data_IF_097567381370
#
_entry.id   IF_097567381370
#
_cell.length_a   1.000
_cell.length_b   1.000
_cell.length_c   1.000
_cell.angle_alpha   90.00
_cell.angle_beta   90.00
_cell.angle_gamma   90.00
#
_symmetry.space_group_name_H-M   'P 1'
#
loop_
_entity.id
_entity.type
_entity.pdbx_description
1 polymer ?
#
# COMPACT_ATOMS: atom_id res chain seq x y z
N UNK A 1 -2.76 27.60 0.62
CA UNK A 1 -2.70 25.89 0.55
C UNK A 1 -3.22 25.40 -0.57
N UNK A 2 -1.99 24.58 -0.76
CA UNK A 2 -2.18 23.77 -2.16
C UNK A 2 -3.40 22.72 -1.79
N UNK A 3 -4.17 22.26 -2.97
CA UNK A 3 -5.42 21.31 -2.95
C UNK A 3 -4.49 19.88 -2.94
N UNK A 4 -5.08 19.28 -2.27
CA UNK A 4 -4.99 18.08 -2.07
C UNK A 4 -6.04 16.85 -2.97
N UNK A 5 -5.62 16.57 -3.62
CA UNK A 5 -6.93 15.21 -4.19
C UNK A 5 -6.01 13.89 -4.13
N UNK A 6 -6.95 13.07 -4.59
CA UNK A 6 -6.50 11.65 -4.67
C UNK A 6 -7.30 10.56 -5.37
N UNK A 7 -6.59 10.21 -6.35
CA UNK A 7 -7.20 9.54 -7.46
C UNK A 7 -6.60 8.13 -7.67
N UNK A 8 -7.81 7.44 -8.23
CA UNK A 8 -7.56 5.62 -8.55
C UNK A 8 -6.64 5.73 -9.89
N UNK A 9 -5.22 5.02 -9.94
CA UNK A 9 -4.40 4.80 -10.46
C UNK A 9 -4.80 4.27 -11.54
N UNK A 10 -5.40 4.65 -12.90
CA UNK A 10 -5.29 4.35 -14.22
C UNK A 10 -4.54 4.75 -15.02
N UNK A 11 -4.84 3.85 -16.37
CA UNK A 11 -3.98 4.14 -17.46
C UNK A 11 -3.95 5.14 -17.64
N UNK A 12 -4.74 6.25 -17.96
CA UNK A 12 -4.31 7.74 -18.19
C UNK A 12 -3.24 8.20 -17.27
N UNK A 13 -3.38 7.95 -16.20
CA UNK A 13 -2.53 8.81 -14.83
C UNK A 13 -1.06 7.84 -14.65
N UNK A 14 -0.96 6.94 -15.56
CA UNK A 14 0.52 6.27 -15.48
C UNK A 14 1.92 7.29 -15.57
N UNK A 15 1.67 8.12 -16.16
CA UNK A 15 2.97 8.66 -15.87
C UNK A 15 3.31 9.41 -14.24
N UNK A 16 2.07 10.32 -14.37
CA UNK A 16 1.49 10.18 -12.34
C UNK A 16 1.83 9.29 -11.73
N UNK A 17 1.64 8.38 -12.04
CA UNK A 17 1.79 7.10 -11.26
C UNK A 17 3.59 6.91 -11.11
N UNK A 18 4.31 6.87 -12.11
CA UNK A 18 6.09 7.05 -12.35
C UNK A 18 6.20 8.20 -11.47
N UNK A 19 5.79 9.42 -11.60
CA UNK A 19 6.21 10.47 -10.67
C UNK A 19 6.00 10.41 -9.58
N UNK A 20 4.89 9.91 -8.75
CA UNK A 20 4.89 9.36 -7.79
C UNK A 20 6.09 8.78 -7.25
N UNK A 21 6.55 7.58 -7.60
CA UNK A 21 6.89 6.28 -7.26
C UNK A 21 8.41 6.67 -7.31
N UNK A 22 8.87 7.60 -8.10
CA UNK A 22 10.42 8.40 -8.34
C UNK A 22 11.11 8.95 -7.37
N UNK A 23 10.04 9.57 -6.50
CA UNK A 23 9.89 10.62 -5.37
C UNK A 23 10.79 10.40 -4.10
N UNK A 24 11.24 9.46 -4.12
CA UNK A 24 11.93 8.62 -2.62
C UNK A 24 11.96 6.97 -2.33
N UNK A 25 12.64 6.33 -1.05
CA UNK A 25 12.82 5.36 -1.10
C UNK A 25 13.02 4.19 -2.30
N UNK A 26 12.44 3.17 -1.79
CA UNK A 26 12.65 1.84 -3.01
C UNK A 26 11.66 2.11 -4.88
N UNK A 27 10.67 3.29 -4.37
CA UNK A 27 9.66 3.17 -4.94
C UNK A 27 9.78 2.70 -6.42
N UNK A 28 10.44 4.17 -7.26
CA UNK A 28 11.10 3.81 -8.58
C UNK A 28 12.03 2.83 -8.51
N UNK A 29 12.65 1.56 -7.95
CA UNK A 29 13.07 0.04 -8.53
C UNK A 29 11.76 -0.67 -7.82
N UNK A 30 11.43 -0.22 -6.85
CA UNK A 30 9.83 -1.65 -6.98
C UNK A 30 8.82 -1.45 -7.64
N UNK A 31 8.48 -0.13 -7.79
CA UNK A 31 7.56 -0.74 -8.81
C UNK A 31 6.31 -0.46 -8.38
N UNK A 32 6.36 -0.58 -6.94
CA UNK A 32 5.25 -1.75 -6.02
C UNK A 32 4.63 -2.50 -6.20
N UNK A 33 6.00 -3.60 -6.75
CA UNK A 33 5.75 -4.97 -7.21
C UNK A 33 6.01 -6.01 -6.62
N UNK A 34 6.55 -5.69 -5.30
CA UNK A 34 7.05 -6.24 -4.19
C UNK A 34 6.23 -7.55 -3.34
N UNK A 35 4.99 -6.60 -3.06
CA UNK A 35 3.98 -7.25 -2.44
C UNK A 35 3.01 -8.60 -2.93
N UNK A 36 3.11 -8.32 -4.54
CA UNK A 36 2.19 -8.95 -6.07
C UNK A 36 3.29 -10.23 -6.11
N UNK A 37 5.03 -10.53 -5.98
CA UNK A 37 5.16 -11.12 -6.62
C UNK A 37 6.05 -11.89 -5.61
N UNK A 38 6.35 -13.44 -5.47
CA UNK A 38 6.74 -14.27 -4.79
C UNK A 38 8.48 -14.12 -4.52
N UNK A 39 9.16 -14.26 -3.81
CA UNK A 39 10.14 -13.93 -3.45
C UNK A 39 11.63 -14.57 -4.74
N UNK A 40 11.18 -15.73 -5.21
CA UNK A 40 11.73 -16.56 -6.37
C UNK A 40 11.24 -15.61 -7.59
N UNK A 41 10.46 -15.19 -7.90
CA UNK A 41 10.25 -13.89 -8.90
C UNK A 41 10.85 -12.92 -8.94
N UNK A 42 10.70 -12.08 -7.62
CA UNK A 42 11.35 -11.02 -7.55
C UNK A 42 12.79 -10.96 -7.48
N UNK A 43 13.57 -11.97 -7.30
CA UNK A 43 15.05 -12.35 -7.72
C UNK A 43 15.51 -11.97 -9.25
N UNK A 44 14.56 -12.52 -9.77
CA UNK A 44 15.06 -12.19 -11.29
C UNK A 44 14.21 -11.53 -12.05
N UNK A 45 13.64 -10.71 -11.76
CA UNK A 45 12.83 -9.32 -12.70
C UNK A 45 13.81 -8.31 -12.84
N UNK A 46 13.91 -7.40 -13.66
CA UNK A 46 14.40 -6.49 -14.04
C UNK A 46 13.52 -5.07 -13.03
N UNK A 47 13.99 -3.91 -13.50
CA UNK A 47 13.13 -2.50 -13.33
C UNK A 47 12.28 -3.05 -14.47
N UNK A 48 12.76 -3.06 -15.87
CA UNK A 48 11.31 -2.71 -16.61
C UNK A 48 10.59 -3.71 -16.73
N UNK A 49 10.59 -4.64 -16.50
CA UNK A 49 9.77 -6.01 -16.04
C UNK A 49 8.76 -5.54 -15.08
N UNK A 50 9.54 -5.11 -13.93
CA UNK A 50 8.58 -4.47 -12.81
C UNK A 50 7.69 -2.92 -13.20
N UNK A 51 7.99 -2.33 -14.22
CA UNK A 51 7.42 -1.45 -14.52
C UNK A 51 6.04 -2.02 -15.38
N UNK A 52 6.42 -3.36 -16.49
CA UNK A 52 5.39 -3.50 -17.50
C UNK A 52 4.66 -4.42 -16.24
N UNK A 53 4.78 -4.89 -15.39
CA UNK A 53 4.08 -5.21 -14.60
C UNK A 53 2.65 -4.74 -13.90
N UNK A 54 3.33 -3.47 -13.39
CA UNK A 54 2.56 -2.50 -12.77
C UNK A 54 1.32 -1.74 -13.76
N UNK A 55 2.11 -1.65 -14.90
CA UNK A 55 1.38 -1.06 -16.02
C UNK A 55 0.21 -1.85 -16.63
N UNK A 56 0.54 -3.47 -16.67
CA UNK A 56 -0.10 -4.74 -17.04
C UNK A 56 -1.74 -4.19 -16.15
N UNK A 57 -0.97 -4.65 -14.69
CA UNK A 57 -2.44 -4.42 -13.32
C UNK A 57 -3.07 -3.73 -13.53
N UNK A 58 -2.16 -2.07 -14.43
CA UNK A 58 -3.57 -0.94 -13.82
C UNK A 58 -4.53 -0.72 -15.18
N UNK A 59 -3.56 -1.84 -16.34
CA UNK A 59 -4.80 -1.76 -17.11
C UNK A 59 -5.92 -2.87 -17.53
N UNK A 60 -5.22 -3.76 -16.53
CA UNK A 60 -6.53 -5.00 -15.94
C UNK A 60 -7.58 -4.33 -15.31
N UNK A 61 -6.94 -3.53 -14.73
CA UNK A 61 -7.99 -2.99 -13.53
C UNK A 61 -8.70 -4.27 -12.15
N UNK A 62 -8.90 -4.17 -11.03
CA UNK A 62 -9.27 -2.34 -11.06
C UNK A 62 -7.75 -2.04 -9.92
N UNK A 63 -8.01 -0.47 -9.97
CA UNK A 63 -6.81 0.32 -9.90
C UNK A 63 -6.22 -0.29 -8.79
N UNK A 64 -4.75 -1.03 -8.48
CA UNK A 64 -4.01 -1.52 -7.62
C UNK A 64 -3.52 -0.56 -6.48
N UNK A 65 -4.11 0.66 -6.71
CA UNK A 65 -3.93 1.76 -5.58
C UNK A 65 -4.01 3.34 -6.28
N UNK A 66 -3.88 4.00 -5.35
CA UNK A 66 -4.33 5.77 -5.61
C UNK A 66 -2.86 6.59 -5.60
N UNK A 67 -3.15 7.65 -6.40
CA UNK A 67 -1.89 8.82 -6.69
C UNK A 67 -2.40 9.94 -5.80
N UNK A 68 -1.62 10.60 -4.77
CA UNK A 68 -1.73 12.03 -4.02
C UNK A 68 -1.41 12.71 -5.09
N UNK A 69 -2.13 13.94 -5.13
CA UNK A 69 -2.01 14.83 -5.59
C UNK A 69 -2.10 16.01 -4.82
N UNK A 70 -0.56 17.04 -4.71
CA UNK A 70 -0.33 18.39 -4.29
C UNK A 70 -0.71 19.58 -5.04
N UNK A 71 -1.67 20.78 -5.22
CA UNK A 71 -1.67 21.04 -6.46
C UNK A 71 -2.06 20.08 -7.71
N UNK A 72 -1.13 20.20 -8.99
CA UNK A 72 -1.30 19.57 -9.95
C UNK A 72 0.08 18.35 -10.25
N UNK A 73 0.48 18.14 -9.04
CA UNK A 73 2.05 17.35 -8.98
C UNK A 73 1.33 16.10 -7.65
N UNK A 74 1.65 15.00 -8.95
CA UNK A 74 1.53 13.69 -8.32
C UNK A 74 2.49 13.28 -7.44
N UNK A 75 2.33 13.91 -5.92
CA UNK A 75 3.10 14.06 -4.76
C UNK A 75 3.24 12.53 -3.58
N UNK A 76 2.29 10.99 -4.13
CA UNK A 76 1.79 10.16 -2.90
C UNK A 76 1.55 9.20 -3.91
N UNK A 77 1.60 7.88 -3.47
CA UNK A 77 1.17 6.68 -3.67
C UNK A 77 0.91 6.02 -2.65
N UNK A 78 -0.24 5.07 -2.61
CA UNK A 78 -0.86 4.04 -1.73
C UNK A 78 -1.12 2.82 -3.13
N UNK A 79 -0.53 1.22 -2.42
CA UNK A 79 -0.90 0.13 -2.90
C UNK A 79 -1.68 -0.57 -1.82
N UNK A 80 -3.32 0.07 -2.58
CA UNK A 80 -4.36 -1.04 -1.85
C UNK A 80 -5.22 -1.95 -3.10
N UNK A 81 -5.31 -2.91 -2.63
CA UNK A 81 -6.41 -3.94 -3.51
C UNK A 81 -6.61 -5.52 -2.73
N UNK A 82 -7.08 -6.54 -3.37
CA UNK A 82 -7.49 -7.66 -2.91
C UNK A 82 -6.05 -8.28 -2.29
N UNK A 83 -6.32 -8.92 -1.23
CA UNK A 83 -5.38 -9.74 -0.72
C UNK A 83 -4.50 -10.71 -1.14
N UNK A 84 -5.15 -11.39 -2.08
CA UNK A 84 -5.17 -12.97 -2.80
C UNK A 84 -4.77 -12.60 -4.14
N UNK A 85 -4.09 -11.40 -4.69
CA UNK A 85 -3.31 -11.24 -5.72
C UNK A 85 -2.17 -10.67 -5.05
N UNK A 86 -2.66 -10.35 -3.74
CA UNK A 86 -0.33 -9.79 -3.24
C UNK A 86 -0.33 -11.29 -2.63
N UNK A 87 0.73 -12.24 -3.60
CA UNK A 87 0.97 -13.11 -3.32
C UNK A 87 2.00 -13.36 -2.00
N UNK A 88 2.88 -12.02 -1.48
CA UNK A 88 4.23 -12.09 -0.91
C UNK A 88 3.24 -12.60 0.33
N UNK A 89 2.06 -12.11 0.82
CA UNK A 89 1.07 -11.93 1.68
C UNK A 89 0.89 -13.54 1.92
N UNK A 90 0.30 -13.93 1.38
CA UNK A 90 -0.22 -15.56 1.61
C UNK A 90 0.64 -16.08 1.36
N UNK A 91 2.07 -15.62 1.53
CA UNK A 91 3.53 -16.64 1.64
C UNK A 91 4.11 -16.46 2.83
N UNK A 92 4.11 -15.14 3.32
CA UNK A 92 4.28 -14.90 4.43
C UNK A 92 3.85 -15.38 5.57
N UNK A 93 4.57 -16.45 6.48
CA UNK A 93 4.47 -17.34 7.21
C UNK A 93 3.70 -16.73 8.67
N UNK A 94 4.67 -15.28 8.90
CA UNK A 94 4.23 -14.48 10.10
C UNK A 94 2.24 -13.71 9.60
N UNK A 95 2.30 -13.73 8.63
CA UNK A 95 1.01 -12.98 8.44
C UNK A 95 0.38 -13.69 8.32
N UNK A 96 0.39 -15.48 7.73
CA UNK A 96 -0.71 -16.27 7.47
C UNK A 96 -0.57 -17.08 8.96
N UNK A 97 0.08 -17.16 9.90
CA UNK A 97 -0.57 -17.49 11.13
C UNK A 97 -0.88 -16.26 11.90
N UNK A 98 -0.73 -15.07 12.00
CA UNK A 98 -1.58 -13.84 12.27
C UNK A 98 -3.05 -14.00 11.67
N UNK A 99 -2.99 -13.95 10.42
CA UNK A 99 -4.62 -13.33 10.35
C UNK A 99 -5.83 -14.74 10.62
N UNK A 100 -6.84 -14.33 11.03
CA UNK A 100 -8.19 -14.55 10.91
C UNK A 100 -9.02 -15.44 9.85
N UNK A 101 -8.37 -14.62 9.14
CA UNK A 101 -9.03 -14.08 7.56
C UNK A 101 -8.90 -15.75 6.79
N UNK A 102 -10.13 -15.78 5.75
CA UNK A 102 -9.81 -16.81 4.70
C UNK A 102 -8.57 -16.69 3.90
N UNK A 103 -7.88 -17.06 3.58
CA UNK A 103 -6.68 -16.95 2.43
C UNK A 103 -7.04 -16.41 1.26
N UNK A 104 -8.28 -17.09 0.46
CA UNK A 104 -8.38 -17.24 -0.97
C UNK A 104 -10.32 -16.08 -0.74
N UNK A 105 -10.57 -15.41 0.37
CA UNK A 105 -11.24 -13.84 0.40
C UNK A 105 -11.15 -13.19 -0.18
N UNK A 106 -11.63 -13.11 -1.64
CA UNK A 106 -11.27 -11.59 -2.24
C UNK A 106 -11.81 -10.33 -1.64
N UNK A 107 -13.13 -10.69 -0.89
CA UNK A 107 -12.92 -9.15 -0.30
C UNK A 107 -12.50 -8.68 1.06
N UNK A 108 -11.55 -9.63 1.26
CA UNK A 108 -10.01 -9.11 2.16
C UNK A 108 -9.37 -8.69 1.55
N UNK A 109 -8.89 -6.92 2.02
CA UNK A 109 -8.26 -6.21 0.71
C UNK A 109 -6.91 -5.91 1.95
N UNK A 110 -5.73 -5.66 1.33
CA UNK A 110 -4.59 -4.94 2.05
C UNK A 110 -4.43 -3.91 1.14
N UNK A 111 -3.39 -2.81 2.32
CA UNK A 111 -2.63 -1.84 2.32
C UNK A 111 -1.36 -2.30 2.82
N UNK A 112 -0.57 -2.11 1.69
CA UNK A 112 0.89 -2.85 1.39
C UNK A 112 2.18 -1.80 1.87
N UNK A 113 1.85 -0.90 0.72
CA UNK A 113 2.80 0.16 0.27
C UNK A 113 2.70 1.63 0.62
N UNK A 114 3.25 2.36 0.87
CA UNK A 114 2.83 4.25 0.76
C UNK A 114 4.65 4.45 0.32
N UNK A 115 4.27 5.15 -0.64
CA UNK A 115 5.66 6.22 -1.43
C UNK A 115 4.89 8.02 -1.37
N UNK A 116 5.81 8.25 -0.59
CA UNK A 116 5.71 10.16 -0.47
C UNK A 116 6.75 10.81 -0.58
N UNK A 117 7.07 11.06 -1.78
CA UNK A 117 7.86 12.12 -2.72
C UNK A 117 8.49 13.11 -1.32
N UNK A 118 9.99 13.11 -1.13
CA UNK A 118 10.60 13.95 -0.35
C UNK A 118 10.01 15.42 0.09
N UNK A 119 9.70 15.88 -0.91
CA UNK A 119 9.01 17.54 -0.76
C UNK A 119 7.94 17.48 -0.26
N UNK A 120 7.00 16.77 0.12
CA UNK A 120 5.76 16.37 0.29
C UNK A 120 5.37 15.92 1.36
N UNK A 121 6.67 15.56 2.13
CA UNK A 121 6.73 14.57 3.27
C UNK A 121 6.21 15.80 4.46
N UNK A 122 5.76 15.14 5.93
CA UNK A 122 5.31 16.27 6.97
C UNK A 122 4.05 16.77 6.31
N UNK A 123 3.29 16.33 5.46
CA UNK A 123 1.94 16.87 5.43
C UNK A 123 0.91 16.23 5.40
N UNK A 124 0.77 15.21 6.13
CA UNK A 124 -0.38 14.20 6.36
C UNK A 124 -0.69 13.07 5.37
N UNK A 125 0.52 13.47 4.45
CA UNK A 125 -0.50 12.77 3.48
C UNK A 125 -0.79 11.09 3.04
N UNK A 126 -0.16 10.74 4.31
CA UNK A 126 0.02 9.09 4.71
C UNK A 126 -1.33 8.80 5.02
N UNK A 127 -1.97 9.89 5.91
CA UNK A 127 -3.21 9.73 6.85
C UNK A 127 -4.42 9.79 5.67
N UNK A 128 -4.58 10.87 4.32
CA UNK A 128 -4.89 11.40 3.36
C UNK A 128 -5.19 10.23 2.42
N UNK A 129 -4.09 9.34 2.16
CA UNK A 129 -4.00 8.29 0.74
C UNK A 129 -4.91 7.48 1.82
N UNK A 130 -4.37 7.04 3.13
CA UNK A 130 -5.35 5.75 3.78
C UNK A 130 -6.80 5.86 4.04
N UNK A 131 -7.15 7.47 4.28
CA UNK A 131 -8.39 7.51 4.26
C UNK A 131 -9.46 7.10 2.94
N UNK A 132 -8.83 7.82 1.91
CA UNK A 132 -9.25 7.33 0.04
C UNK A 132 -8.91 6.28 0.25
N UNK A 133 -8.43 5.21 0.53
CA UNK A 133 -8.25 4.01 0.22
C UNK A 133 -9.56 3.02 0.87
N UNK A 134 -9.84 3.70 1.79
CA UNK A 134 -10.81 2.90 2.93
C UNK A 134 -11.73 3.30 2.07
N UNK A 135 -12.31 4.50 1.59
CA UNK A 135 -13.37 4.95 0.72
C UNK A 135 -13.37 4.20 -0.84
N UNK A 136 -11.99 3.78 -1.20
CA UNK A 136 -12.06 2.59 -2.56
C UNK A 136 -12.59 1.54 -2.42
N UNK A 137 -12.10 0.94 -0.89
CA UNK A 137 -12.05 -0.81 -0.89
C UNK A 137 -13.43 -0.67 -0.61
N UNK A 138 -14.01 -0.04 0.52
CA UNK A 138 -15.56 -0.19 0.63
C UNK A 138 -16.28 0.45 -1.20
N UNK A 139 -16.12 0.89 -2.08
CA UNK A 139 -16.65 1.27 -2.73
C UNK A 139 -16.61 -0.09 -4.03
N UNK A 140 -15.28 -0.53 -3.52
CA UNK A 140 -15.06 -1.60 -4.79
C UNK A 140 -15.66 -3.17 -3.78
N UNK A 141 -16.28 -3.28 -2.81
CA UNK A 141 -17.19 -4.20 -2.53
C UNK A 141 -16.02 -4.99 -1.23
N UNK A 142 -14.81 -4.60 -0.66
CA UNK A 142 -13.99 -5.07 0.61
C UNK A 142 -14.78 -5.05 1.41
N UNK A 143 -14.99 -6.26 2.05
CA UNK A 143 -15.49 -6.04 3.69
C UNK A 143 -14.42 -6.31 4.81
N UNK A 144 -13.34 -6.05 4.33
CA UNK A 144 -12.51 -5.63 5.46
C UNK A 144 -10.89 -5.54 4.67
N UNK A 145 -10.43 -4.33 5.70
CA UNK A 145 -9.14 -3.93 5.12
C UNK A 145 -7.96 -4.29 6.26
N UNK A 146 -6.62 -5.01 5.89
CA UNK A 146 -5.56 -5.48 6.35
C UNK A 146 -4.26 -4.67 6.17
N UNK A 147 -3.44 -4.62 6.88
CA UNK A 147 -2.11 -3.91 6.67
C UNK A 147 -1.25 -4.01 7.96
N UNK A 148 -0.24 -3.89 7.57
CA UNK A 148 1.07 -4.69 8.32
C UNK A 148 2.14 -3.79 8.70
N UNK A 149 1.84 -2.70 9.53
CA UNK A 149 2.35 -1.48 9.94
C UNK A 149 3.67 -1.54 10.79
N UNK A 150 4.39 -0.31 10.55
CA UNK A 150 5.74 -0.50 11.81
C UNK A 150 5.58 -0.11 12.86
N UNK A 151 5.84 -0.74 13.86
CA UNK A 151 5.71 0.02 14.83
C UNK A 151 6.64 0.74 15.71
N UNK A 152 6.30 1.98 15.33
CA UNK A 152 7.63 2.80 15.55
C UNK A 152 8.40 2.97 17.17
N UNK A 153 6.99 2.64 18.41
CA UNK A 153 7.45 2.29 19.66
C UNK A 153 8.69 1.75 19.65
N UNK A 154 8.79 0.62 19.39
CA UNK A 154 9.57 -0.39 19.28
C UNK A 154 11.26 -0.06 18.82
N UNK A 155 11.77 1.06 18.81
CA UNK A 155 13.11 1.25 18.33
C UNK A 155 13.39 2.37 17.21
N UNK A 156 14.69 2.84 16.51
CA UNK A 156 14.94 3.88 15.47
C UNK A 156 14.64 2.93 14.18
N UNK A 157 13.57 3.62 12.88
CA UNK A 157 13.61 3.13 11.76
C UNK A 157 13.94 4.05 11.12
N UNK A 158 14.33 3.29 10.18
CA UNK A 158 14.84 4.29 8.74
C UNK A 158 13.69 4.62 7.96
N UNK A 159 13.69 6.20 7.19
CA UNK A 159 13.13 6.36 6.55
C UNK A 159 12.33 4.96 5.03
N UNK A 160 13.06 4.24 4.54
CA UNK A 160 12.66 3.21 3.59
C UNK A 160 11.97 1.78 4.22
N UNK A 161 12.10 1.83 5.58
CA UNK A 161 11.37 0.60 6.51
C UNK A 161 10.07 1.41 6.83
N UNK A 162 10.01 1.93 6.27
CA UNK A 162 8.37 2.70 6.83
C UNK A 162 7.34 2.42 5.17
N UNK A 163 7.95 2.05 4.61
CA UNK A 163 7.07 1.89 3.49
C UNK A 163 5.44 1.21 3.60
N UNK A 164 5.65 0.35 4.62
CA UNK A 164 4.30 -0.14 5.07
C UNK A 164 3.50 0.65 5.98
N UNK A 165 3.95 1.79 5.99
CA UNK A 165 2.96 2.46 6.81
C UNK A 165 3.33 2.20 8.52
N UNK A 166 3.12 3.54 9.62
CA UNK A 166 3.37 3.96 10.75
C UNK A 166 1.76 2.67 11.68
N UNK A 167 2.29 2.33 12.29
CA UNK A 167 1.05 1.74 13.43
C UNK A 167 0.43 3.18 14.06
N UNK A 168 0.43 4.46 14.74
CA UNK A 168 -0.23 5.78 14.61
C UNK A 168 -0.74 5.89 13.90
N UNK A 169 -0.36 5.71 12.37
CA UNK A 169 -1.38 6.22 11.08
C UNK A 169 -3.03 5.30 10.79
N UNK A 170 -2.56 3.99 10.69
CA UNK A 170 -3.32 3.17 11.17
C UNK A 170 -4.55 3.26 12.21
N UNK A 171 -4.21 3.32 13.67
CA UNK A 171 -5.04 3.58 14.63
C UNK A 171 -5.62 4.75 14.17
N UNK A 172 -5.24 5.51 14.17
CA UNK A 172 -6.08 6.94 13.75
C UNK A 172 -6.62 7.27 12.59
N UNK A 173 -7.08 6.06 11.59
CA UNK A 173 -7.92 5.91 10.83
C UNK A 173 -8.80 4.97 11.13
N UNK A 174 -8.66 4.59 12.45
CA UNK A 174 -9.74 3.33 12.77
C UNK A 174 -9.33 1.85 12.59
N UNK A 175 -7.93 1.73 12.82
CA UNK A 175 -7.78 0.38 12.46
C UNK A 175 -7.73 -0.51 13.73
N UNK A 176 -8.21 -1.14 14.23
CA UNK A 176 -7.44 -2.10 15.31
C UNK A 176 -6.44 -2.82 15.28
N UNK A 177 -5.89 -3.11 16.74
CA UNK A 177 -4.96 -4.12 16.80
C UNK A 177 -4.77 -5.32 16.48
N UNK A 178 -3.94 -5.68 15.96
CA UNK A 178 -4.44 -7.26 15.69
C UNK A 178 -2.73 -7.50 16.31
N UNK A 179 -2.26 -9.08 16.12
CA UNK A 179 -1.20 -10.20 16.87
C UNK A 179 0.41 -9.31 16.47
N UNK A 180 1.49 -9.27 16.98
CA UNK A 180 2.61 -8.85 16.62
C UNK A 180 2.99 -10.16 15.46
N UNK A 181 3.33 -9.39 14.50
CA UNK A 181 4.17 -10.25 13.49
C UNK A 181 5.81 -10.32 13.77
N UNK A 182 6.51 -9.81 12.75
CA UNK A 182 8.03 -10.05 13.31
C UNK A 182 8.95 -8.44 12.87
N UNK A 183 9.72 -8.38 13.30
CA UNK A 183 10.89 -7.09 13.23
C UNK A 183 10.11 -5.46 13.76
N UNK A 184 9.05 -5.76 14.64
CA UNK A 184 8.30 -5.23 14.64
C UNK A 184 7.39 -4.16 13.95
N UNK A 185 6.70 -5.55 13.40
CA UNK A 185 5.05 -5.45 12.48
C UNK A 185 3.67 -5.30 13.41
N UNK A 186 3.43 -4.86 13.04
CA UNK A 186 2.16 -5.41 13.32
C UNK A 186 0.64 -5.89 12.51
N UNK A 187 0.08 -6.61 12.54
CA UNK A 187 -1.30 -7.18 11.89
C UNK A 187 -2.20 -5.90 12.33
N UNK A 188 -2.87 -5.05 11.46
CA UNK A 188 -4.35 -4.20 11.76
C UNK A 188 -5.28 -4.39 10.94
N UNK A 189 -6.22 -4.42 11.28
CA UNK A 189 -7.48 -4.38 10.45
C UNK A 189 -8.58 -3.53 10.67
N UNK A 190 -9.30 -3.11 10.11
CA UNK A 190 -10.71 -2.80 10.03
C UNK A 190 -11.57 -3.28 9.22
N UNK A 191 -13.06 -3.49 9.18
CA UNK A 191 -14.11 -3.47 9.31
C UNK A 191 -14.63 -2.57 8.41
N UNK A 192 -14.94 -3.20 6.87
CA UNK A 192 -15.63 -1.71 5.93
C UNK A 192 -17.06 -2.18 5.93
N UNK A 193 -17.97 -3.27 6.26
CA UNK A 193 -19.06 -2.90 6.13
C UNK A 193 -19.84 -1.97 7.65
N UNK A 194 -21.15 -1.29 6.83
CA UNK A 194 -21.73 -0.66 7.33
C UNK A 194 -22.46 -1.64 8.87
#
# INVERSE_FOLDING_TARGET
MATITIEPATSPRWDDVQHALSGGGDGRSCQCIWPVVRNKVWQTTTLDERRDMLQAEIAAGPPPGLVAYVGDEAAGWIRVGPRTVQQRILHTRAIVAATTEPLDDDSAWAVTCFVVRREHRGQGLNGRLLASALDYARESGARLLEAYPVDTSTGSHRSNDLYHGTVSTFLAAGFELGPTLTAGRVLVTRGLAD
#
